data_IF_522717711143
#
_entry.id   IF_522717711143
#
_cell.length_a   1.000
_cell.length_b   1.000
_cell.length_c   1.000
_cell.angle_alpha   90.00
_cell.angle_beta   90.00
_cell.angle_gamma   90.00
#
_symmetry.space_group_name_H-M   'P 1'
#
loop_
_entity.id
_entity.type
_entity.pdbx_description
1 polymer ?
#
# COMPACT_ATOMS: atom_id res chain seq x y z
N UNK A 1 -12.92 8.98 -2.72
CA UNK A 1 -12.44 8.04 -3.43
C UNK A 1 -11.89 9.14 -4.69
N UNK A 2 -10.49 9.29 -4.54
CA UNK A 2 -9.86 9.90 -5.86
C UNK A 2 -10.22 8.87 -7.20
N UNK A 3 -9.94 9.47 -8.23
CA UNK A 3 -10.03 9.37 -9.45
C UNK A 3 -8.99 7.86 -9.62
N UNK A 4 -8.90 6.57 -9.81
CA UNK A 4 -8.04 5.71 -9.92
C UNK A 4 -7.52 5.80 -11.31
N UNK A 5 -7.87 6.09 -12.15
CA UNK A 5 -7.41 6.22 -13.56
C UNK A 5 -5.92 6.80 -13.41
N UNK A 6 -5.51 8.48 -12.94
CA UNK A 6 -4.23 9.08 -13.06
C UNK A 6 -3.47 8.50 -11.64
N UNK A 7 -4.18 7.62 -10.70
CA UNK A 7 -3.17 6.96 -9.86
C UNK A 7 -2.60 5.77 -10.75
N UNK A 8 -3.57 5.03 -11.30
CA UNK A 8 -2.96 3.89 -12.02
C UNK A 8 -1.57 4.27 -13.03
N UNK A 9 -2.18 5.67 -13.69
CA UNK A 9 -1.09 5.80 -15.06
C UNK A 9 0.40 6.04 -14.68
N UNK A 10 -0.02 6.90 -13.38
CA UNK A 10 1.71 7.44 -12.67
C UNK A 10 2.25 6.23 -12.20
N UNK A 11 1.78 5.26 -11.58
CA UNK A 11 2.41 4.08 -11.29
C UNK A 11 2.70 2.92 -12.37
N UNK A 12 1.78 2.74 -13.63
CA UNK A 12 2.36 2.41 -14.95
C UNK A 12 3.59 3.00 -15.35
N UNK A 13 3.56 4.33 -15.44
CA UNK A 13 4.53 5.44 -16.27
C UNK A 13 5.90 5.13 -15.63
N UNK A 14 6.09 4.93 -13.92
CA UNK A 14 6.95 4.44 -13.17
C UNK A 14 7.51 3.41 -13.35
N UNK A 15 6.48 2.23 -13.26
CA UNK A 15 6.79 0.63 -13.51
C UNK A 15 7.53 0.37 -15.09
N UNK A 16 7.54 1.56 -15.72
CA UNK A 16 8.49 1.28 -17.16
C UNK A 16 9.29 2.20 -17.27
N UNK A 17 9.70 2.86 -15.94
CA UNK A 17 10.81 4.05 -15.87
C UNK A 17 10.71 5.08 -17.07
N UNK A 18 9.44 5.71 -16.69
CA UNK A 18 9.06 7.01 -17.56
C UNK A 18 8.63 7.89 -16.66
N UNK A 19 9.97 8.64 -16.14
CA UNK A 19 9.89 10.00 -15.53
C UNK A 19 9.27 11.53 -15.65
N UNK A 20 8.94 12.08 -15.40
CA UNK A 20 8.73 13.41 -15.28
C UNK A 20 9.17 14.41 -14.98
N UNK A 21 9.38 14.33 -14.03
CA UNK A 21 9.98 15.08 -12.78
C UNK A 21 11.23 14.50 -11.81
N UNK A 22 11.49 13.65 -11.65
CA UNK A 22 12.79 13.29 -11.28
C UNK A 22 13.12 11.83 -10.94
N UNK A 23 14.06 10.81 -12.20
CA UNK A 23 14.73 9.67 -11.59
C UNK A 23 15.55 9.21 -10.87
N UNK A 24 14.71 7.84 -10.00
CA UNK A 24 15.47 7.79 -9.11
C UNK A 24 17.26 7.34 -9.28
N UNK A 25 18.30 7.64 -8.12
CA UNK A 25 19.16 7.67 -8.56
C UNK A 25 19.26 6.31 -8.25
N UNK A 26 20.10 4.91 -9.14
CA UNK A 26 21.01 3.68 -9.08
C UNK A 26 19.58 3.24 -8.97
N UNK A 27 18.61 2.68 -9.66
CA UNK A 27 17.32 1.83 -9.82
C UNK A 27 18.16 0.25 -10.48
N UNK A 28 18.90 0.47 -11.36
CA UNK A 28 19.51 -1.34 -11.98
C UNK A 28 20.23 -2.32 -10.37
N UNK A 29 20.35 -1.04 -9.44
CA UNK A 29 21.28 -1.81 -8.26
C UNK A 29 20.24 -2.97 -7.47
N UNK A 30 18.83 -2.68 -7.58
CA UNK A 30 17.81 -3.31 -6.90
C UNK A 30 17.22 -4.14 -7.24
N UNK A 31 16.81 -5.45 -6.57
CA UNK A 31 15.77 -6.78 -7.28
C UNK A 31 14.41 -5.67 -7.35
N UNK A 32 14.18 -5.78 -8.82
CA UNK A 32 13.43 -5.68 -9.32
C UNK A 32 11.74 -5.82 -8.54
N UNK A 33 11.56 -7.00 -8.56
CA UNK A 33 10.83 -7.33 -7.67
C UNK A 33 10.24 -6.76 -6.24
N UNK A 34 11.21 -6.29 -5.33
CA UNK A 34 10.95 -5.70 -4.03
C UNK A 34 10.67 -4.40 -4.67
N UNK A 35 10.70 -3.50 -6.08
CA UNK A 35 10.69 -2.33 -6.47
C UNK A 35 8.95 -2.88 -6.62
N UNK A 36 8.52 -3.70 -6.76
CA UNK A 36 6.84 -3.92 -7.51
C UNK A 36 6.45 -3.79 -6.79
N UNK A 37 7.03 -4.42 -5.44
CA UNK A 37 6.14 -4.56 -4.13
C UNK A 37 5.56 -3.32 -3.72
N UNK A 38 6.56 -2.28 -3.15
CA UNK A 38 7.03 -1.05 -2.87
C UNK A 38 6.17 -0.44 -3.81
N UNK A 39 6.38 -0.15 -4.82
CA UNK A 39 5.24 0.28 -5.75
C UNK A 39 4.06 -0.19 -5.64
N UNK A 40 3.41 -1.01 -5.26
CA UNK A 40 2.22 -1.45 -5.41
C UNK A 40 1.52 -1.02 -3.77
N UNK A 41 3.04 -1.10 -2.81
CA UNK A 41 2.36 -0.52 -1.34
C UNK A 41 1.90 1.16 -2.09
N UNK A 42 2.65 1.41 -2.44
CA UNK A 42 2.75 3.51 -2.92
C UNK A 42 1.35 3.21 -3.38
N UNK A 43 0.94 2.58 -4.33
CA UNK A 43 -0.33 2.59 -5.09
C UNK A 43 -1.81 2.38 -4.38
N UNK A 44 -2.06 1.62 -3.23
CA UNK A 44 -2.65 1.53 -2.09
C UNK A 44 -2.73 2.06 -1.30
N UNK A 45 -1.23 3.03 -1.09
CA UNK A 45 -1.72 4.40 -0.08
C UNK A 45 -2.61 5.71 -1.13
N UNK A 46 -1.36 5.83 -2.33
CA UNK A 46 -1.95 6.54 -2.54
C UNK A 46 -3.82 6.96 -3.04
N UNK A 47 -4.39 5.21 -3.17
CA UNK A 47 -5.84 5.48 -3.42
C UNK A 47 -6.54 5.67 -2.27
N UNK A 48 -5.96 5.02 -1.17
CA UNK A 48 -7.02 4.71 0.17
C UNK A 48 -6.85 6.23 0.86
N UNK A 49 -5.59 7.12 1.00
CA UNK A 49 -5.85 8.60 1.75
C UNK A 49 -7.57 8.77 1.35
N UNK A 50 -8.30 8.94 2.42
CA UNK A 50 -9.31 9.59 2.34
C UNK A 50 -9.37 11.51 1.65
N UNK A 51 -8.06 12.34 1.84
CA UNK A 51 -7.68 13.78 1.22
C UNK A 51 -7.06 12.75 -0.03
N UNK A 52 -8.01 13.10 -1.24
CA UNK A 52 -6.97 12.84 -2.48
C UNK A 52 -6.43 13.60 -2.39
N UNK A 53 -4.72 13.49 -2.47
CA UNK A 53 -4.04 14.31 -2.21
C UNK A 53 -4.35 15.83 -3.58
N UNK A 54 -5.14 15.73 -4.50
CA UNK A 54 -5.75 17.09 -4.75
C UNK A 54 -6.42 17.92 -3.63
N UNK A 55 -5.71 18.73 -3.77
CA UNK A 55 -6.22 20.03 -2.55
C UNK A 55 -7.68 20.65 -3.25
N UNK A 56 -8.72 20.78 -2.06
CA UNK A 56 -10.19 20.99 -2.01
C UNK A 56 -10.23 22.37 -2.89
N UNK A 57 -9.12 23.12 -3.28
CA UNK A 57 -9.28 24.07 -4.55
C UNK A 57 -9.61 24.53 -5.41
N UNK A 58 -8.81 22.88 -5.94
CA UNK A 58 -9.17 22.34 -7.38
C UNK A 58 -9.87 21.41 -7.61
N UNK A 59 -11.21 21.07 -6.90
CA UNK A 59 -11.98 20.44 -6.87
C UNK A 59 -13.58 21.03 -7.62
N UNK A 60 -13.52 22.41 -7.92
CA UNK A 60 -14.53 22.74 -9.04
C UNK A 60 -12.99 23.14 -10.14
N UNK A 61 -12.50 22.80 -10.96
CA UNK A 61 -11.99 22.59 -11.95
C UNK A 61 -12.51 22.35 -13.14
N UNK A 62 -12.89 22.38 -13.99
CA UNK A 62 -13.23 21.39 -15.61
C UNK A 62 -12.79 20.09 -15.34
N UNK A 63 -13.59 19.12 -15.71
CA UNK A 63 -13.45 17.70 -15.94
C UNK A 63 -12.15 17.15 -15.96
N UNK A 64 -11.31 18.07 -17.17
CA UNK A 64 -10.20 16.93 -17.86
C UNK A 64 -8.81 17.97 -17.35
N UNK A 65 -8.77 19.29 -17.06
CA UNK A 65 -8.06 19.44 -16.40
C UNK A 65 -7.59 19.56 -14.69
N UNK A 66 -9.03 18.74 -14.02
CA UNK A 66 -9.02 18.34 -12.44
C UNK A 66 -8.43 16.72 -12.74
N UNK A 67 -8.41 15.98 -13.87
CA UNK A 67 -7.67 14.70 -13.84
C UNK A 67 -6.28 15.04 -14.15
N UNK A 68 -5.64 16.14 -15.18
CA UNK A 68 -4.60 16.31 -15.55
C UNK A 68 -3.52 16.74 -14.41
N UNK A 69 -4.30 17.34 -13.45
CA UNK A 69 -3.49 18.08 -12.26
C UNK A 69 -3.17 16.51 -11.26
N UNK A 70 -4.64 15.88 -11.30
CA UNK A 70 -4.63 14.99 -10.25
C UNK A 70 -3.37 13.73 -10.93
N UNK A 71 -3.17 13.40 -12.02
CA UNK A 71 -2.49 12.67 -12.43
C UNK A 71 -1.00 13.21 -12.00
N UNK A 72 -0.35 14.43 -12.49
CA UNK A 72 0.72 15.57 -12.09
C UNK A 72 1.27 14.77 -10.71
N UNK A 73 0.34 15.69 -9.62
CA UNK A 73 0.11 15.10 -8.01
C UNK A 73 0.71 13.93 -7.86
N UNK A 74 -0.03 12.99 -8.37
CA UNK A 74 0.14 11.67 -8.05
C UNK A 74 1.88 11.06 -8.82
N UNK A 75 2.19 11.65 -9.58
CA UNK A 75 3.46 11.49 -10.73
C UNK A 75 4.12 11.91 -9.62
N UNK A 76 4.37 13.21 -9.63
CA UNK A 76 4.84 13.89 -8.16
C UNK A 76 5.65 12.78 -6.63
N UNK A 77 4.40 12.93 -6.34
CA UNK A 77 4.28 11.58 -5.16
C UNK A 77 4.73 10.37 -5.43
N UNK A 78 4.63 9.88 -6.33
CA UNK A 78 5.24 8.24 -6.51
C UNK A 78 6.55 8.85 -6.62
N UNK A 79 7.11 9.64 -7.63
CA UNK A 79 8.83 9.81 -8.09
C UNK A 79 9.70 10.06 -7.09
N UNK A 80 8.81 10.94 -5.98
CA UNK A 80 9.43 11.32 -4.42
C UNK A 80 9.95 10.40 -3.84
N UNK A 81 8.32 9.42 -3.57
CA UNK A 81 8.27 8.40 -2.41
C UNK A 81 9.79 7.68 -2.87
N UNK A 82 9.99 7.42 -4.48
CA UNK A 82 10.67 6.08 -4.83
C UNK A 82 12.12 6.48 -4.78
N UNK A 83 12.43 8.22 -5.03
CA UNK A 83 13.83 8.78 -5.27
C UNK A 83 14.03 8.86 -3.83
N UNK A 84 13.50 9.90 -2.86
CA UNK A 84 13.65 10.16 -1.36
C UNK A 84 13.52 9.31 -0.36
N UNK A 85 12.51 8.21 -0.60
CA UNK A 85 12.49 7.61 0.66
C UNK A 85 12.59 6.63 0.21
N UNK A 86 12.20 5.41 -0.80
CA UNK A 86 12.92 4.21 -1.00
C UNK A 86 13.74 3.46 -1.06
N UNK A 87 14.96 4.49 -2.25
CA UNK A 87 16.23 4.10 -2.83
C UNK A 87 17.16 4.34 -1.97
N UNK A 88 17.32 5.36 -1.00
CA UNK A 88 17.63 5.47 0.17
C UNK A 88 17.65 4.57 1.36
N UNK A 89 16.39 4.34 1.51
CA UNK A 89 15.70 3.45 2.79
C UNK A 89 16.45 1.69 2.27
N UNK A 90 16.32 1.55 1.23
CA UNK A 90 16.55 0.22 0.59
C UNK A 90 18.06 -0.13 0.64
N UNK A 91 19.11 0.84 -0.02
CA UNK A 91 20.60 1.07 0.07
C UNK A 91 21.56 0.63 1.47
N UNK A 92 20.28 1.58 2.35
CA UNK A 92 20.95 1.82 3.83
C UNK A 92 20.64 0.12 4.47
N UNK A 93 19.63 -0.14 4.39
CA UNK A 93 19.34 -1.50 4.92
C UNK A 93 19.51 -2.25 4.57
N UNK A 94 20.04 -2.64 2.90
CA UNK A 94 21.14 -3.66 2.38
C UNK A 94 22.12 -3.25 2.78
N UNK A 95 22.73 -2.54 3.27
CA UNK A 95 24.30 -1.96 3.65
C UNK A 95 24.25 -2.27 5.32
N UNK A 96 23.31 -2.47 5.97
CA UNK A 96 23.15 -3.15 6.88
C UNK A 96 23.28 -4.02 7.52
N UNK A 97 22.30 -4.79 6.89
CA UNK A 97 22.32 -6.27 7.25
C UNK A 97 23.61 -7.10 7.25
N UNK A 98 24.81 -6.95 6.70
CA UNK A 98 25.46 -7.84 6.55
C UNK A 98 26.83 -7.48 7.98
N UNK A 99 26.41 -6.08 8.40
CA UNK A 99 26.70 -5.40 9.49
C UNK A 99 26.37 -6.10 11.14
N UNK A 100 24.86 -6.51 11.13
CA UNK A 100 24.37 -7.07 12.16
C UNK A 100 25.40 -8.11 12.88
N UNK A 101 26.16 -9.42 12.13
CA UNK A 101 26.68 -10.16 13.19
C UNK A 101 27.79 -9.91 13.85
N UNK A 102 28.68 -8.42 13.26
CA UNK A 102 29.76 -7.76 13.56
C UNK A 102 29.43 -7.29 14.80
N UNK A 103 27.46 -6.53 14.93
CA UNK A 103 27.68 -5.61 16.08
C UNK A 103 26.88 -6.83 17.15
N UNK A 104 26.94 -7.85 17.00
CA UNK A 104 26.46 -8.88 18.26
C UNK A 104 27.42 -9.73 18.10
N UNK A 105 28.12 -9.86 17.96
CA UNK A 105 29.27 -10.35 18.32
C UNK A 105 30.17 -9.18 19.19
N UNK A 106 30.37 -7.64 19.21
CA UNK A 106 30.91 -7.02 19.84
C UNK A 106 29.80 -6.67 21.16
N UNK A 107 28.76 -7.04 21.15
CA UNK A 107 27.83 -6.86 22.12
C UNK A 107 28.29 -7.83 23.52
N UNK A 108 27.95 -9.03 22.41
CA UNK A 108 28.65 -10.11 23.32
C UNK A 108 29.66 -10.79 23.65
N UNK A 109 30.75 -9.99 23.54
CA UNK A 109 32.31 -9.84 23.51
C UNK A 109 32.12 -8.90 24.97
N UNK A 110 31.16 -7.54 24.69
CA UNK A 110 30.98 -6.66 25.98
C UNK A 110 30.39 -7.48 27.28
N UNK A 111 30.02 -8.37 27.08
CA UNK A 111 29.02 -9.16 28.07
C UNK A 111 29.86 -10.36 28.43
N UNK A 112 31.00 -10.64 27.94
CA UNK A 112 31.92 -11.90 28.12
C UNK A 112 31.31 -13.07 27.92
N UNK A 113 30.62 -13.15 26.95
CA UNK A 113 30.00 -14.31 26.24
C UNK A 113 30.45 -14.54 25.07
N UNK A 114 31.18 -16.27 25.41
CA UNK A 114 31.46 -16.56 23.75
C UNK A 114 30.46 -16.72 22.73
N UNK A 115 30.84 -16.13 21.70
CA UNK A 115 29.63 -15.36 20.76
C UNK A 115 29.81 -16.77 19.51
N UNK A 116 31.40 -17.52 19.66
CA UNK A 116 31.56 -17.95 18.26
C UNK A 116 30.34 -19.01 17.91
N UNK A 117 29.82 -19.82 18.15
CA UNK A 117 28.87 -20.74 17.38
C UNK A 117 27.43 -19.86 17.10
N UNK A 118 27.28 -18.35 17.41
CA UNK A 118 25.94 -18.01 17.09
C UNK A 118 26.17 -16.98 16.07
N UNK A 119 27.54 -16.25 16.04
CA UNK A 119 28.09 -15.52 14.82
C UNK A 119 28.62 -16.74 13.79
N UNK A 120 29.05 -17.46 13.46
CA UNK A 120 29.11 -18.18 12.79
C UNK A 120 27.24 -18.51 12.24
N UNK A 121 26.40 -18.72 12.88
CA UNK A 121 25.13 -19.00 12.08
C UNK A 121 25.06 -17.65 11.27
N UNK A 122 25.19 -16.43 12.22
CA UNK A 122 25.14 -15.28 11.61
C UNK A 122 25.58 -15.20 10.05
N UNK A 123 26.66 -15.18 9.84
CA UNK A 123 27.54 -15.03 8.48
C UNK A 123 27.23 -15.27 7.22
N UNK A 124 26.00 -16.31 7.23
CA UNK A 124 25.11 -16.35 6.38
C UNK A 124 24.62 -14.78 5.78
N UNK A 125 24.54 -13.92 6.85
CA UNK A 125 23.41 -12.46 6.55
C UNK A 125 24.37 -11.49 5.50
N UNK A 126 25.81 -11.64 5.62
CA UNK A 126 26.72 -11.61 4.66
C UNK A 126 26.29 -12.65 3.37
N UNK A 127 25.82 -13.22 2.88
CA UNK A 127 25.15 -13.76 1.20
C UNK A 127 24.66 -12.75 0.92
N UNK A 128 24.74 -12.69 -0.32
CA UNK A 128 23.98 -11.94 -2.19
C UNK A 128 22.56 -12.36 -1.42
N UNK A 129 22.60 -13.93 -1.02
CA UNK A 129 20.60 -14.17 -1.01
C UNK A 129 20.12 -13.80 -0.05
N UNK A 130 20.66 -13.47 1.26
CA UNK A 130 20.34 -12.56 2.53
C UNK A 130 20.17 -11.28 1.82
N UNK A 131 20.53 -10.73 1.14
CA UNK A 131 20.21 -9.31 0.69
C UNK A 131 19.42 -9.69 0.05
N UNK A 132 19.18 -9.87 -0.83
CA UNK A 132 17.87 -9.93 -1.79
C UNK A 132 16.66 -10.48 -0.84
N UNK A 133 16.96 -11.63 0.06
CA UNK A 133 15.85 -12.01 0.94
C UNK A 133 15.28 -10.63 1.90
N UNK A 134 16.41 -10.12 2.43
CA UNK A 134 16.33 -8.89 3.27
C UNK A 134 15.47 -7.85 2.31
N UNK A 135 15.70 -7.27 1.78
CA UNK A 135 15.31 -6.73 0.12
C UNK A 135 13.87 -6.94 0.38
N UNK A 136 13.46 -8.04 0.05
CA UNK A 136 12.14 -8.27 -0.39
C UNK A 136 11.13 -8.46 1.18
N UNK A 137 11.84 -9.15 2.18
CA UNK A 137 11.34 -8.47 3.71
C UNK A 137 11.10 -7.23 4.18
N UNK A 138 11.91 -6.24 3.69
CA UNK A 138 11.49 -5.10 3.84
C UNK A 138 10.45 -4.18 2.70
N UNK A 139 10.41 -4.66 1.42
CA UNK A 139 9.15 -3.90 1.00
C UNK A 139 8.06 -5.13 1.25
N UNK A 140 7.52 -6.53 1.69
CA UNK A 140 6.78 -6.94 1.99
C UNK A 140 6.43 -6.05 3.44
N UNK A 141 7.19 -6.04 4.18
CA UNK A 141 6.56 -5.25 5.74
C UNK A 141 6.30 -4.15 5.36
N UNK A 142 6.55 -3.12 4.22
CA UNK A 142 5.54 -1.71 4.01
C UNK A 142 4.40 -1.96 3.42
N UNK A 143 4.56 -3.23 2.41
CA UNK A 143 3.02 -3.62 2.23
C UNK A 143 2.30 -4.08 2.42
N UNK A 144 2.45 -4.97 3.34
CA UNK A 144 1.73 -5.25 4.55
C UNK A 144 0.81 -4.56 5.57
N UNK A 145 2.13 -3.19 6.05
CA UNK A 145 1.96 -2.12 6.36
C UNK A 145 0.59 -1.09 6.26
N UNK A 146 1.35 -0.92 5.00
CA UNK A 146 0.03 0.23 4.26
C UNK A 146 -1.44 -0.86 4.04
N UNK A 147 -1.20 -1.94 3.55
CA UNK A 147 -2.99 -2.36 3.83
C UNK A 147 -3.56 -2.52 4.96
N UNK A 148 -2.39 -2.85 6.02
CA UNK A 148 -3.19 -2.66 7.17
C UNK A 148 -3.71 -1.47 7.51
N UNK A 149 -3.00 -0.05 7.55
CA UNK A 149 -3.12 1.21 7.43
C UNK A 149 -4.17 1.62 6.78
N UNK A 150 -4.61 0.90 5.48
CA UNK A 150 -5.76 0.80 4.52
C UNK A 150 -7.06 0.37 4.78
N UNK A 151 -6.88 -0.46 5.89
CA UNK A 151 -7.86 -1.37 6.79
C UNK A 151 -8.15 -2.15 5.17
N UNK A 152 -7.83 -2.61 4.36
CA UNK A 152 -7.56 -3.53 3.73
C UNK A 152 -7.11 -4.83 4.30
N UNK A 153 -6.20 -5.06 5.29
CA UNK A 153 -5.38 -6.28 6.18
C UNK A 153 -6.13 -6.13 7.70
N UNK A 154 -6.54 -6.80 8.42
CA UNK A 154 -6.76 -6.18 9.48
C UNK A 154 -6.10 -7.43 10.74
N UNK A 155 -5.34 -7.24 11.29
CA UNK A 155 -4.18 -7.86 12.19
C UNK A 155 -4.78 -8.36 13.49
N UNK A 156 -5.61 -7.75 13.64
CA UNK A 156 -6.28 -7.62 14.77
C UNK A 156 -7.29 -9.34 14.68
N UNK A 157 -7.89 -9.84 13.61
CA UNK A 157 -8.53 -10.93 13.32
C UNK A 157 -7.70 -12.27 13.18
N UNK A 158 -5.91 -11.78 13.38
CA UNK A 158 -5.39 -12.85 13.88
C UNK A 158 -5.30 -13.56 14.58
N UNK A 159 -5.69 -12.64 15.50
CA UNK A 159 -6.13 -13.55 17.65
C UNK A 159 -7.24 -14.73 17.35
N UNK A 160 -8.38 -14.33 16.53
CA UNK A 160 -9.02 -14.89 16.13
C UNK A 160 -8.91 -16.41 15.12
N UNK A 161 -7.73 -16.46 14.36
CA UNK A 161 -7.48 -17.97 13.82
C UNK A 161 -7.14 -17.01 12.30
N UNK A 162 -6.40 -18.01 11.54
CA UNK A 162 -5.68 -17.57 10.61
C UNK A 162 -6.69 -17.96 9.46
N UNK A 163 -7.75 -19.00 9.68
CA UNK A 163 -8.55 -19.03 8.90
C UNK A 163 -9.61 -17.70 8.38
N UNK A 164 -10.13 -17.25 9.63
CA UNK A 164 -10.79 -16.18 9.85
C UNK A 164 -10.20 -15.33 9.11
N UNK A 165 -9.06 -14.69 9.53
CA UNK A 165 -8.21 -13.25 8.73
C UNK A 165 -7.89 -13.54 7.34
N UNK A 166 -7.74 -15.02 6.75
CA UNK A 166 -7.84 -15.33 5.44
C UNK A 166 -9.32 -14.84 4.75
N UNK A 167 -10.21 -15.36 4.93
CA UNK A 167 -11.47 -14.76 5.20
C UNK A 167 -12.18 -13.56 4.83
N UNK A 168 -11.09 -13.04 5.79
CA UNK A 168 -11.89 -11.64 5.79
C UNK A 168 -11.16 -10.99 4.94
N UNK A 169 -9.29 -11.50 4.52
CA UNK A 169 -8.85 -10.85 3.28
C UNK A 169 -9.31 -10.83 1.88
N UNK A 170 -10.16 -12.47 1.71
CA UNK A 170 -10.68 -12.31 0.95
C UNK A 170 -11.64 -11.57 0.21
N UNK A 171 -12.56 -11.56 1.24
CA UNK A 171 -13.93 -10.18 1.44
C UNK A 171 -13.75 -8.88 1.19
N UNK A 172 -12.33 -8.44 1.94
CA UNK A 172 -11.94 -7.35 1.79
C UNK A 172 -11.16 -6.82 0.43
N UNK A 173 -10.46 -7.81 -0.01
CA UNK A 173 -10.02 -7.46 -1.27
C UNK A 173 -10.47 -7.45 -2.36
N UNK A 174 -11.59 -8.55 -2.85
CA UNK A 174 -12.54 -8.45 -3.33
C UNK A 174 -13.68 -7.10 -3.62
N UNK A 175 -13.89 -6.94 -2.17
CA UNK A 175 -14.68 -5.56 -2.08
C UNK A 175 -14.15 -4.42 -2.61
N UNK A 176 -12.47 -4.51 -2.87
CA UNK A 176 -11.07 -3.73 -2.75
C UNK A 176 -11.20 -3.55 -4.48
N UNK A 177 -11.45 -4.56 -4.65
CA UNK A 177 -11.59 -5.25 -6.29
C UNK A 177 -12.58 -4.83 -6.90
N UNK A 178 -13.69 -4.72 -6.48
CA UNK A 178 -14.80 -4.48 -7.07
C UNK A 178 -15.09 -3.04 -7.10
N UNK A 179 -14.72 -2.37 -5.89
CA UNK A 179 -14.43 -0.65 -6.08
C UNK A 179 -13.55 -0.25 -7.09
N UNK A 180 -12.62 -1.25 -7.47
CA UNK A 180 -11.57 -0.87 -8.86
C UNK A 180 -12.51 -0.62 -10.18
N UNK A 181 -13.43 -1.61 -10.52
CA UNK A 181 -14.27 -1.69 -11.35
C UNK A 181 -15.36 -0.71 -11.88
N UNK A 182 -15.05 0.12 -12.81
CA UNK A 182 -15.83 1.51 -13.02
C UNK A 182 -17.37 0.93 -13.20
N UNK A 183 -17.87 -0.26 -13.35
CA UNK A 183 -19.32 -0.43 -13.62
C UNK A 183 -20.51 -0.64 -12.59
N UNK A 184 -19.49 -0.77 -11.30
CA UNK A 184 -20.76 -1.40 -10.03
C UNK A 184 -20.89 0.05 -9.31
N UNK A 185 -20.37 0.90 -9.23
CA UNK A 185 -20.83 2.24 -8.29
C UNK A 185 -21.83 2.85 -8.69
N UNK A 186 -22.69 2.68 -9.51
CA UNK A 186 -23.91 3.53 -10.15
C UNK A 186 -25.02 2.05 -9.62
N UNK A 187 -24.72 0.90 -9.49
CA UNK A 187 -25.81 -0.23 -9.06
C UNK A 187 -25.84 -0.52 -7.27
N UNK A 188 -24.50 -0.21 -6.87
CA UNK A 188 -24.39 -0.15 -5.17
C UNK A 188 -25.00 0.93 -4.97
N UNK A 189 -25.22 2.17 -5.75
CA UNK A 189 -25.62 3.50 -5.09
C UNK A 189 -27.12 3.10 -5.47
N UNK A 190 -27.87 2.34 -6.68
CA UNK A 190 -29.09 1.96 -6.91
C UNK A 190 -29.61 1.76 -5.48
N UNK A 191 -28.85 0.14 -4.62
CA UNK A 191 -29.37 -0.73 -3.88
C UNK A 191 -29.44 0.10 -2.89
N UNK A 192 -28.51 1.11 -2.46
CA UNK A 192 -28.78 1.88 -1.19
C UNK A 192 -30.03 3.15 -1.13
N UNK A 193 -30.29 3.84 -2.39
CA UNK A 193 -31.29 4.58 -3.00
C UNK A 193 -32.70 3.76 -2.38
N UNK A 194 -33.28 2.18 -3.22
CA UNK A 194 -34.29 1.46 -3.18
C UNK A 194 -34.44 1.03 -1.35
N UNK A 195 -33.31 0.90 -0.30
CA UNK A 195 -33.47 1.03 0.90
C UNK A 195 -33.89 1.74 1.72
N UNK A 196 -33.68 3.41 1.26
CA UNK A 196 -34.08 4.54 1.52
C UNK A 196 -36.00 4.94 1.35
N UNK A 197 -36.38 4.51 0.57
CA UNK A 197 -37.91 4.46 -0.14
C UNK A 197 -38.98 3.55 0.26
N UNK A 198 -38.15 2.36 0.99
CA UNK A 198 -39.57 1.79 1.34
C UNK A 198 -39.92 1.70 2.78
N UNK A 199 -39.66 2.84 3.42
CA UNK A 199 -40.05 2.88 5.16
C UNK A 199 -41.34 4.20 4.73
N UNK A 200 -42.21 4.87 4.29
CA UNK A 200 -43.17 5.25 4.12
C UNK A 200 -44.50 5.47 3.05
N UNK A 201 -44.90 4.03 3.43
CA UNK A 201 -46.08 3.76 2.62
C UNK A 201 -47.23 2.87 3.72
N UNK A 202 -47.06 3.22 4.75
CA UNK A 202 -47.96 2.28 5.80
C UNK A 202 -48.05 2.82 6.76
N UNK A 203 -49.45 3.45 6.87
CA UNK A 203 -50.32 4.07 7.39
C UNK A 203 -51.42 5.18 7.09
N UNK A 204 -52.48 5.43 6.63
CA UNK A 204 -53.74 5.02 7.00
C UNK A 204 -54.81 5.11 6.49
N UNK A 205 -55.67 3.80 6.11
CA UNK A 205 -56.93 3.40 5.48
C UNK A 205 -57.67 3.15 6.24
N UNK A 206 -59.13 3.83 6.89
CA UNK A 206 -60.12 3.00 7.57
C UNK A 206 -60.23 2.71 8.98
N UNK A 207 -61.44 4.25 8.80
CA UNK A 207 -62.45 3.80 10.03
C UNK A 207 -63.23 4.82 9.73
N UNK A 208 -64.41 4.48 9.02
CA UNK A 208 -65.34 4.84 8.88
C UNK A 208 -66.51 3.74 9.17
N UNK A 209 -67.59 4.01 10.67
CA UNK A 209 -68.52 3.66 10.47
C UNK A 209 -69.23 3.68 12.10
N UNK A 210 -70.40 4.11 11.82
CA UNK A 210 -71.13 4.70 13.25
C UNK A 210 -70.93 5.94 14.34
#
# INVERSE_FOLDING_TARGET
>A
MGRLLPVTLAVCMNANGIYIFRAPENIECFPTQAYFMFLLAVFYLLWDIPLNPYPSCFRGLVKPVSVIIEFLVAVVMIEFLMADFWCPLQAKFVAFVPKIPDYINDAMNTIGVDAGNVTDYLEILKSEEALIASSYTLSAFFLLSILHACRVVDYRLLRCGVETFAVDIKKRTTKFAIGLLPITSQEMNRRRSRRRGSNSSESSFELENE
#
